data_IF_029720111097
#
_entry.id   IF_029720111097
#
_cell.length_a   1.000
_cell.length_b   1.000
_cell.length_c   1.000
_cell.angle_alpha   90.00
_cell.angle_beta   90.00
_cell.angle_gamma   90.00
#
_symmetry.space_group_name_H-M   'P 1'
#
loop_
_entity.id
_entity.type
_entity.pdbx_description
1 polymer ?
#
# COMPACT_ATOMS: atom_id res chain seq x y z
N UNK A 1 -25.38 23.42 28.37
CA UNK A 1 -24.88 22.80 27.19
C UNK A 1 -24.27 24.21 26.88
N UNK A 2 -23.37 24.73 27.24
CA UNK A 2 -22.15 25.85 26.48
C UNK A 2 -22.11 25.28 25.58
N UNK A 3 -22.35 26.06 24.13
CA UNK A 3 -22.06 25.88 22.87
C UNK A 3 -20.42 26.39 22.73
N UNK A 4 -19.65 26.30 22.61
CA UNK A 4 -17.94 27.26 22.64
C UNK A 4 -18.18 28.04 21.33
N UNK A 5 -17.57 29.41 21.07
CA UNK A 5 -17.43 28.88 19.73
C UNK A 5 -16.45 28.40 18.72
N UNK A 6 -16.25 27.69 19.04
CA UNK A 6 -15.62 26.49 18.01
C UNK A 6 -14.70 26.99 17.05
N UNK A 7 -13.18 26.00 16.42
CA UNK A 7 -12.62 26.32 15.60
C UNK A 7 -13.17 27.10 14.12
N UNK A 8 -13.42 28.09 13.47
CA UNK A 8 -13.69 28.34 12.69
C UNK A 8 -13.08 28.02 10.92
N UNK A 9 -11.50 28.66 11.39
CA UNK A 9 -10.43 27.88 10.52
C UNK A 9 -10.88 26.73 10.47
N UNK A 10 -10.39 25.46 11.16
CA UNK A 10 -10.38 24.07 11.14
C UNK A 10 -11.93 23.83 10.63
N UNK A 11 -13.26 24.41 10.82
CA UNK A 11 -14.00 24.01 9.75
C UNK A 11 -14.21 24.30 8.73
N UNK A 12 -14.01 25.26 8.02
CA UNK A 12 -13.70 25.62 6.85
C UNK A 12 -12.58 24.94 5.96
N UNK A 13 -11.67 24.16 6.91
CA UNK A 13 -10.53 23.32 5.99
C UNK A 13 -11.53 22.62 5.87
N UNK A 14 -12.25 21.53 6.86
CA UNK A 14 -12.87 20.44 6.92
C UNK A 14 -13.53 20.17 5.74
N UNK A 15 -14.55 21.65 5.75
CA UNK A 15 -15.80 21.48 4.72
C UNK A 15 -14.70 21.46 3.53
N UNK A 16 -13.50 22.19 2.91
CA UNK A 16 -13.37 22.25 1.71
C UNK A 16 -12.73 20.55 1.35
N UNK A 17 -11.74 19.84 2.70
CA UNK A 17 -11.52 18.77 2.49
C UNK A 17 -12.42 17.39 1.77
N UNK A 18 -13.94 17.87 2.39
CA UNK A 18 -14.75 17.05 1.81
C UNK A 18 -15.70 17.71 0.87
N UNK A 19 -15.46 18.58 0.07
CA UNK A 19 -15.53 19.08 -0.55
C UNK A 19 -17.48 19.62 -0.77
N UNK A 20 -17.63 20.03 0.35
CA UNK A 20 -18.83 20.85 0.85
C UNK A 20 -19.13 22.29 0.60
N UNK A 21 -18.40 22.91 -0.06
CA UNK A 21 -18.42 24.01 -0.31
C UNK A 21 -19.85 25.26 0.23
N UNK A 22 -21.06 24.00 -0.09
CA UNK A 22 -22.48 25.14 0.07
C UNK A 22 -22.66 25.71 1.69
N UNK A 23 -21.94 24.90 2.21
CA UNK A 23 -22.23 24.89 3.55
C UNK A 23 -21.18 26.03 4.39
N UNK A 24 -20.13 26.71 3.71
CA UNK A 24 -19.36 27.71 4.62
C UNK A 24 -19.98 28.52 4.38
N UNK A 25 -20.90 29.60 3.31
CA UNK A 25 -21.67 30.65 3.19
C UNK A 25 -22.80 30.26 4.66
N UNK A 26 -23.13 29.44 4.72
CA UNK A 26 -24.76 28.70 5.23
C UNK A 26 -23.78 28.88 6.95
N UNK A 27 -22.65 28.53 7.45
CA UNK A 27 -22.55 28.78 8.37
C UNK A 27 -21.58 29.60 8.90
N UNK A 28 -21.72 30.89 8.54
CA UNK A 28 -21.16 32.41 8.08
C UNK A 28 -19.62 32.26 8.59
N UNK A 29 -18.97 31.55 7.07
CA UNK A 29 -17.86 30.89 8.04
C UNK A 29 -16.83 32.07 6.29
N UNK A 30 -18.13 32.84 5.68
CA UNK A 30 -17.56 33.26 4.53
C UNK A 30 -16.39 34.26 5.18
N UNK A 31 -15.10 34.58 4.45
CA UNK A 31 -13.84 35.10 4.61
C UNK A 31 -13.00 34.76 6.00
N UNK A 32 -13.06 33.87 6.18
CA UNK A 32 -12.83 33.00 7.01
C UNK A 32 -11.29 32.02 6.48
N UNK A 33 -10.30 32.49 6.52
CA UNK A 33 -9.13 31.46 5.34
C UNK A 33 -9.40 30.47 6.55
N UNK A 34 -8.74 29.30 6.07
CA UNK A 34 -8.90 27.85 6.08
C UNK A 34 -7.48 28.09 7.28
N UNK A 35 -7.39 26.89 8.32
CA UNK A 35 -6.63 26.62 9.34
C UNK A 35 -5.32 26.07 8.43
N UNK A 36 -4.03 26.76 8.36
CA UNK A 36 -3.66 26.44 7.24
C UNK A 36 -2.54 24.89 7.79
N UNK A 37 -2.92 23.79 6.77
CA UNK A 37 -2.71 22.58 7.25
C UNK A 37 -0.91 22.86 7.59
N UNK A 38 -1.40 22.33 8.85
CA UNK A 38 -0.04 21.86 9.69
C UNK A 38 0.45 21.73 9.01
N UNK A 39 1.83 22.31 8.12
CA UNK A 39 3.49 21.76 7.50
C UNK A 39 3.65 20.53 8.72
N UNK A 40 3.03 19.77 7.48
CA UNK A 40 3.73 18.10 7.75
C UNK A 40 5.09 18.21 7.95
N UNK A 41 6.12 18.51 9.15
CA UNK A 41 7.36 18.16 9.21
C UNK A 41 7.70 17.34 8.49
N UNK A 42 8.00 17.28 7.35
CA UNK A 42 8.77 16.27 6.40
C UNK A 42 9.68 15.37 7.61
N UNK A 43 9.03 14.22 7.76
CA UNK A 43 9.67 13.10 8.62
C UNK A 43 10.42 12.42 7.88
N UNK A 44 11.98 12.49 8.04
CA UNK A 44 12.46 12.01 7.43
C UNK A 44 12.39 10.36 7.60
N UNK A 45 12.08 9.38 6.62
CA UNK A 45 11.62 8.45 6.69
C UNK A 45 13.07 7.53 6.59
N UNK A 46 13.25 6.24 7.42
CA UNK A 46 14.19 5.74 6.88
C UNK A 46 14.13 4.73 5.46
N UNK A 47 15.72 4.78 4.78
CA UNK A 47 15.42 4.03 3.61
C UNK A 47 15.29 2.51 4.09
N UNK A 48 14.60 1.99 3.35
CA UNK A 48 14.78 0.31 3.12
C UNK A 48 16.17 -0.37 3.03
N UNK A 49 16.39 -1.02 3.68
CA UNK A 49 17.11 -2.13 3.33
C UNK A 49 17.37 -3.07 2.46
N UNK A 50 17.67 -3.08 0.97
CA UNK A 50 17.63 -4.47 0.17
C UNK A 50 18.77 -5.37 0.57
N UNK A 51 17.83 -6.40 0.61
CA UNK A 51 18.58 -7.18 1.24
C UNK A 51 18.15 -9.11 0.21
N UNK A 52 19.05 -9.99 0.01
CA UNK A 52 18.38 -11.43 -0.06
C UNK A 52 17.45 -11.95 1.00
N UNK A 53 16.63 -12.91 0.30
CA UNK A 53 15.86 -13.68 1.01
C UNK A 53 16.97 -14.47 1.70
N UNK A 54 16.59 -14.70 2.98
CA UNK A 54 17.33 -15.97 3.72
C UNK A 54 17.36 -17.46 3.46
N UNK A 55 18.21 -17.76 3.19
CA UNK A 55 17.81 -19.49 3.15
C UNK A 55 16.79 -20.56 3.69
N UNK A 56 16.57 -20.04 4.88
CA UNK A 56 15.50 -20.43 5.51
C UNK A 56 14.49 -19.51 5.90
N UNK A 57 13.74 -19.04 5.33
CA UNK A 57 12.97 -17.52 5.47
C UNK A 57 12.20 -18.33 6.93
N UNK A 58 11.69 -17.21 8.24
CA UNK A 58 10.89 -17.49 8.84
C UNK A 58 10.68 -16.26 9.64
N UNK A 59 9.15 -16.25 9.92
CA UNK A 59 8.20 -15.29 10.82
C UNK A 59 7.26 -15.05 9.75
N UNK A 60 6.62 -13.36 9.59
CA UNK A 60 5.83 -12.51 9.32
C UNK A 60 6.45 -11.73 7.94
N UNK A 61 6.02 -11.88 7.01
CA UNK A 61 6.33 -11.00 5.76
C UNK A 61 5.02 -10.70 5.00
N UNK A 62 5.22 -9.16 4.52
CA UNK A 62 4.25 -8.81 2.60
C UNK A 62 4.77 -8.97 2.09
N UNK A 63 3.88 -9.65 0.58
CA UNK A 63 4.52 -10.37 -0.27
C UNK A 63 3.17 -9.58 -1.30
N UNK A 64 4.13 -9.10 -1.87
CA UNK A 64 3.57 -7.74 -3.46
C UNK A 64 4.49 -7.95 -4.26
N UNK A 65 3.57 -8.19 -5.47
CA UNK A 65 4.07 -8.15 -7.20
C UNK A 65 4.05 -6.45 -7.30
N UNK A 66 5.44 -5.83 -8.09
CA UNK A 66 5.45 -4.66 -8.71
C UNK A 66 5.46 -5.23 -10.24
N UNK A 67 3.89 -4.38 -10.78
CA UNK A 67 3.47 -4.67 -11.98
C UNK A 67 4.54 -4.32 -13.20
N UNK A 68 4.16 -4.92 -13.99
CA UNK A 68 5.21 -4.97 -15.46
C UNK A 68 5.36 -3.48 -15.48
N UNK A 69 6.19 -2.25 -16.08
CA UNK A 69 6.27 -1.62 -17.12
C UNK A 69 5.69 -1.46 -18.21
N UNK A 70 5.41 -1.09 -18.76
CA UNK A 70 5.28 -0.80 -20.39
C UNK A 70 5.58 0.33 -20.95
N UNK A 71 6.22 0.46 -22.07
CA UNK A 71 5.84 1.74 -22.76
C UNK A 71 5.80 1.52 -24.21
N UNK A 72 6.18 2.67 -25.43
CA UNK A 72 5.51 2.50 -27.01
C UNK A 72 6.97 2.55 -27.66
N UNK A 73 7.43 1.81 -28.36
CA UNK A 73 8.61 1.48 -29.03
C UNK A 73 7.98 1.94 -30.53
N UNK A 74 7.20 3.03 -31.04
CA UNK A 74 6.67 3.52 -32.43
C UNK A 74 5.73 3.05 -31.92
N UNK A 75 4.99 1.75 -33.02
CA UNK A 75 3.33 1.75 -32.42
C UNK A 75 3.06 0.66 -31.87
N UNK A 76 4.52 0.24 -31.24
CA UNK A 76 4.22 -1.02 -30.47
C UNK A 76 4.75 -1.15 -28.79
N UNK A 77 3.79 -1.35 -28.10
CA UNK A 77 4.15 -1.90 -26.26
C UNK A 77 4.73 -2.95 -26.48
N UNK A 78 5.75 -2.55 -25.52
CA UNK A 78 6.96 -3.10 -25.27
C UNK A 78 6.73 -3.00 -23.54
N UNK A 79 7.19 -4.44 -23.34
CA UNK A 79 7.43 -4.29 -21.85
C UNK A 79 8.58 -3.92 -21.20
N UNK A 80 9.13 -2.62 -20.91
CA UNK A 80 10.05 -2.18 -19.89
C UNK A 80 10.96 -2.71 -18.71
N UNK A 81 10.06 -3.04 -17.76
CA UNK A 81 10.23 -3.68 -16.84
C UNK A 81 9.25 -5.14 -16.66
N UNK A 82 10.00 -6.31 -16.85
CA UNK A 82 8.69 -7.02 -16.49
C UNK A 82 8.35 -7.13 -15.39
N UNK A 83 7.13 -7.88 -14.53
CA UNK A 83 6.67 -7.75 -13.20
C UNK A 83 7.17 -8.75 -12.49
N UNK A 84 7.87 -8.03 -11.18
CA UNK A 84 8.85 -9.02 -10.33
C UNK A 84 7.56 -8.70 -8.97
N UNK A 85 8.83 -10.08 -8.08
CA UNK A 85 7.84 -9.98 -6.92
C UNK A 85 8.91 -9.56 -5.51
N UNK A 86 8.29 -8.97 -4.48
CA UNK A 86 8.91 -8.84 -3.70
C UNK A 86 8.65 -9.09 -2.08
N UNK A 87 9.01 -9.32 -1.02
CA UNK A 87 8.97 -9.19 0.02
C UNK A 87 9.36 -7.91 0.99
N UNK A 88 8.50 -8.29 2.24
CA UNK A 88 9.23 -6.97 3.21
C UNK A 88 9.13 -7.58 4.78
N UNK A 89 9.81 -7.58 5.45
CA UNK A 89 10.12 -7.58 7.03
C UNK A 89 10.66 -6.48 7.70
N UNK A 90 9.76 -6.13 8.22
CA UNK A 90 10.13 -4.56 9.26
C UNK A 90 10.47 -3.62 7.74
N UNK A 91 12.02 -3.16 8.04
CA UNK A 91 12.29 -2.30 6.78
C UNK A 91 12.78 -2.76 5.87
N UNK A 92 13.35 -3.80 5.82
CA UNK A 92 14.10 -4.94 5.16
C UNK A 92 13.18 -5.39 3.83
N UNK A 93 13.74 -4.58 2.52
CA UNK A 93 12.93 -5.23 1.36
C UNK A 93 13.59 -6.51 0.30
N UNK A 94 12.84 -7.48 0.18
CA UNK A 94 13.77 -8.84 -0.37
C UNK A 94 13.06 -8.94 -1.99
N UNK A 95 13.78 -8.31 -2.78
CA UNK A 95 13.54 -8.84 -4.34
C UNK A 95 13.38 -10.23 -4.10
N UNK A 96 12.55 -11.07 -5.03
CA UNK A 96 12.08 -12.31 -4.98
C UNK A 96 12.39 -12.77 -6.67
N UNK A 97 13.02 -13.58 -7.04
CA UNK A 97 12.68 -14.72 -7.95
C UNK A 97 11.88 -15.62 -7.89
N UNK A 98 11.55 -16.68 -8.72
CA UNK A 98 10.61 -17.41 -8.70
C UNK A 98 11.30 -18.56 -7.76
N UNK A 99 12.70 -18.72 -7.89
CA UNK A 99 12.56 -19.51 -6.69
C UNK A 99 12.38 -19.40 -5.17
N UNK A 100 12.85 -18.51 -4.87
CA UNK A 100 13.07 -17.10 -3.81
C UNK A 100 10.98 -17.41 -3.38
N UNK A 101 10.28 -16.96 -4.00
CA UNK A 101 8.59 -16.75 -3.93
C UNK A 101 8.32 -18.50 -3.48
N UNK A 102 8.76 -19.52 -4.14
CA UNK A 102 8.60 -20.72 -4.06
C UNK A 102 9.10 -21.24 -2.70
N UNK A 103 10.12 -20.64 -2.15
CA UNK A 103 10.88 -21.17 -0.75
C UNK A 103 9.51 -20.36 0.95
N UNK A 104 9.41 -18.73 0.38
CA UNK A 104 8.60 -18.78 1.10
C UNK A 104 7.38 -19.15 1.25
N UNK A 105 6.66 -19.51 -0.07
CA UNK A 105 5.10 -20.62 -0.14
C UNK A 105 5.59 -21.95 0.53
N UNK A 106 6.48 -22.33 0.32
CA UNK A 106 6.76 -23.70 0.85
C UNK A 106 7.15 -24.30 2.53
N UNK A 107 7.24 -23.06 2.91
CA UNK A 107 7.88 -22.64 4.51
C UNK A 107 6.74 -22.83 5.59
N UNK A 108 6.90 -23.73 6.59
CA UNK A 108 5.68 -23.59 7.40
C UNK A 108 5.54 -22.81 8.72
N UNK A 109 6.93 -22.36 8.95
CA UNK A 109 7.56 -21.31 9.76
C UNK A 109 7.26 -19.65 8.78
N UNK A 110 6.39 -19.75 8.30
CA UNK A 110 6.34 -18.43 7.36
C UNK A 110 4.98 -18.34 7.17
N UNK A 111 4.43 -16.84 7.63
CA UNK A 111 3.44 -16.37 7.39
C UNK A 111 3.30 -15.00 6.89
N UNK A 112 2.09 -15.17 5.95
CA UNK A 112 2.28 -14.11 4.81
C UNK A 112 0.81 -13.33 4.96
N UNK A 113 1.53 -11.75 4.81
CA UNK A 113 0.43 -10.45 3.66
C UNK A 113 0.68 -10.98 2.88
N UNK A 114 -0.53 -10.85 1.76
CA UNK A 114 -0.17 -10.47 0.53
C UNK A 114 -1.29 -9.37 -0.03
N UNK A 115 -0.51 -9.20 -1.03
CA UNK A 115 -1.64 -8.24 -1.78
C UNK A 115 -1.86 -9.01 -3.34
N UNK A 116 -3.13 -9.86 -3.37
CA UNK A 116 -3.97 -10.59 -3.99
C UNK A 116 -3.05 -11.98 -4.14
N UNK A 117 -4.15 -12.72 -3.66
CA UNK A 117 -2.75 -14.61 -3.38
C UNK A 117 -3.35 -15.03 -4.52
N UNK A 118 -4.05 -14.70 -5.38
CA UNK A 118 -4.20 -15.88 -6.37
C UNK A 118 -3.10 -15.99 -7.81
N UNK A 119 -2.00 -14.86 -8.10
CA UNK A 119 -0.92 -15.43 -8.90
C UNK A 119 -0.01 -16.59 -8.06
N UNK A 120 -0.16 -16.13 -6.45
CA UNK A 120 0.82 -17.31 -5.73
C UNK A 120 0.33 -18.40 -5.61
N UNK A 121 -1.39 -18.28 -5.39
CA UNK A 121 -1.32 -19.69 -5.46
C UNK A 121 -1.36 -20.41 -6.60
N UNK A 122 -1.56 -20.29 -7.93
CA UNK A 122 -1.06 -20.24 -9.08
C UNK A 122 0.68 -21.10 -9.26
N UNK A 123 1.38 -20.05 -8.71
CA UNK A 123 2.71 -19.98 -8.44
C UNK A 123 2.91 -21.88 -7.48
N UNK A 124 2.23 -21.89 -6.40
CA UNK A 124 2.67 -23.01 -5.26
C UNK A 124 2.03 -24.34 -5.69
N UNK A 125 0.96 -24.00 -6.56
CA UNK A 125 0.48 -25.25 -7.24
C UNK A 125 1.10 -25.67 -8.11
N UNK A 126 1.87 -25.12 -8.84
CA UNK A 126 3.03 -25.82 -10.36
C UNK A 126 4.40 -26.03 -9.65
N UNK A 127 4.67 -25.91 -8.40
CA UNK A 127 6.03 -26.21 -7.48
C UNK A 127 5.43 -27.18 -6.71
N UNK A 128 4.21 -27.86 -6.35
CA UNK A 128 3.60 -28.81 -5.92
C UNK A 128 3.76 -28.83 -4.07
N UNK A 129 4.27 -27.50 -3.74
CA UNK A 129 4.09 -27.20 -2.41
C UNK A 129 3.86 -25.91 -2.02
N UNK A 130 2.94 -25.94 -0.71
CA UNK A 130 2.38 -24.83 0.08
C UNK A 130 2.57 -25.55 1.56
N UNK A 131 3.28 -24.74 1.62
CA UNK A 131 3.72 -25.02 4.14
C UNK A 131 3.04 -23.50 4.39
N UNK A 132 3.41 -22.19 4.00
CA UNK A 132 3.14 -21.16 4.49
C UNK A 132 1.30 -21.00 4.67
N UNK A 133 1.51 -19.92 5.77
CA UNK A 133 0.30 -19.74 5.99
C UNK A 133 -0.32 -18.30 5.13
N UNK A 134 -0.84 -18.13 4.68
CA UNK A 134 -1.49 -16.75 4.46
C UNK A 134 -2.45 -16.34 5.38
N UNK A 135 -1.95 -14.98 5.79
CA UNK A 135 -2.78 -14.61 7.20
C UNK A 135 -4.23 -13.24 6.68
N UNK A 136 -3.58 -12.58 5.42
CA UNK A 136 -4.55 -11.83 4.99
C UNK A 136 -4.43 -11.21 3.67
N UNK A 137 -5.12 -11.20 2.83
CA UNK A 137 -4.99 -10.31 1.35
C UNK A 137 -5.81 -9.39 1.75
N UNK A 138 -4.76 -7.84 0.98
CA UNK A 138 -4.89 -6.91 1.41
C UNK A 138 -6.02 -6.60 -0.08
N UNK A 139 -6.64 -7.04 -1.49
CA UNK A 139 -6.96 -7.22 -2.22
C UNK A 139 -8.35 -7.67 -1.97
N UNK A 140 -8.46 -8.69 -1.39
CA UNK A 140 -9.97 -9.47 -1.21
C UNK A 140 -10.34 -8.50 0.19
N UNK A 141 -9.36 -7.99 1.20
CA UNK A 141 -10.07 -6.93 2.30
C UNK A 141 -11.01 -5.33 1.34
N UNK A 142 -9.86 -5.09 0.52
CA UNK A 142 -10.86 -3.85 -0.23
C UNK A 142 -12.01 -4.38 -0.82
N UNK A 143 -12.03 -5.24 -1.45
CA UNK A 143 -13.58 -5.89 -1.91
C UNK A 143 -14.46 -5.85 -0.68
N UNK A 144 -14.11 -6.23 0.33
CA UNK A 144 -14.90 -6.75 1.32
C UNK A 144 -15.41 -5.56 1.70
N UNK A 145 -14.47 -4.28 1.81
CA UNK A 145 -15.45 -3.08 2.35
C UNK A 145 -15.91 -2.15 1.12
N UNK A 146 -15.51 -2.01 0.16
CA UNK A 146 -16.14 -1.83 -0.87
C UNK A 146 -16.17 -2.75 -2.25
N UNK A 147 -17.39 -3.57 -1.85
CA UNK A 147 -17.31 -4.52 -3.57
C UNK A 147 -18.18 -3.54 -4.31
N UNK A 148 -17.93 -2.15 -4.66
CA UNK A 148 -18.74 -1.73 -5.50
C UNK A 148 -17.56 -0.81 -6.52
N UNK A 149 -16.33 -1.11 -6.02
CA UNK A 149 -15.37 -0.21 -6.83
C UNK A 149 -14.71 -1.26 -8.10
N UNK A 150 -14.36 -0.10 -9.07
CA UNK A 150 -14.41 -1.20 -10.62
C UNK A 150 -12.64 -1.75 -10.39
N UNK A 151 -11.84 -1.41 -9.53
CA UNK A 151 -10.48 -1.91 -9.52
C UNK A 151 -10.03 -2.01 -7.77
N UNK A 152 -9.44 -2.73 -7.20
CA UNK A 152 -8.60 -2.88 -6.58
C UNK A 152 -6.90 -3.14 -6.25
N UNK A 153 -6.46 -2.06 -6.83
CA UNK A 153 -5.20 -2.02 -7.01
C UNK A 153 -4.02 -1.08 -6.47
N UNK A 154 -2.74 -1.51 -6.02
CA UNK A 154 -2.68 -0.66 -5.15
C UNK A 154 -2.44 0.26 -5.15
N UNK A 155 -1.78 1.16 -6.57
CA UNK A 155 -2.62 2.66 -6.79
C UNK A 155 -3.28 3.31 -6.57
N UNK A 156 -4.48 2.64 -6.66
CA UNK A 156 -6.03 3.01 -6.32
C UNK A 156 -6.25 3.13 -4.79
N UNK A 157 -5.79 2.35 -4.09
CA UNK A 157 -5.95 1.88 -2.72
C UNK A 157 -5.02 2.77 -1.40
N UNK A 158 -3.77 2.89 -1.91
CA UNK A 158 -2.82 4.14 -1.06
C UNK A 158 -3.20 5.18 -0.59
N UNK A 159 -3.88 5.67 -2.30
CA UNK A 159 -4.65 7.02 -1.72
C UNK A 159 -5.67 6.87 -1.06
N UNK A 160 -6.68 6.57 -1.09
CA UNK A 160 -8.16 5.87 -0.59
C UNK A 160 -7.77 5.63 0.37
N UNK A 161 -6.94 4.85 0.98
CA UNK A 161 -6.73 4.73 2.60
C UNK A 161 -5.58 5.39 2.98
N UNK A 162 -5.28 6.65 2.42
CA UNK A 162 -4.53 7.20 2.75
C UNK A 162 -3.11 7.20 3.52
N UNK A 163 -2.59 5.61 3.25
CA UNK A 163 -1.05 4.63 3.39
C UNK A 163 0.02 6.44 3.78
N UNK A 164 0.37 6.16 4.55
CA UNK A 164 1.49 7.12 4.67
C UNK A 164 2.64 6.23 4.98
N UNK A 165 3.71 6.13 3.92
CA UNK A 165 5.11 5.27 3.80
C UNK A 165 5.51 5.39 5.17
N UNK A 166 5.89 4.35 5.74
CA UNK A 166 6.68 3.66 7.04
C UNK A 166 8.18 3.64 6.03
N UNK A 167 8.46 3.87 5.32
CA UNK A 167 10.27 3.79 5.13
C UNK A 167 10.20 4.13 3.84
N UNK A 168 11.01 4.67 2.99
CA UNK A 168 11.54 4.74 1.79
C UNK A 168 11.77 3.39 1.22
N UNK A 169 11.76 3.26 -0.22
CA UNK A 169 12.56 2.23 -1.14
C UNK A 169 12.64 2.41 -2.89
N UNK A 170 13.64 2.93 -3.41
CA UNK A 170 13.57 3.48 -4.66
C UNK A 170 13.33 2.36 -5.53
N UNK A 171 14.18 0.97 -5.56
CA UNK A 171 13.43 0.19 -6.66
C UNK A 171 12.39 -0.51 -6.39
N UNK A 172 10.92 -0.21 -4.77
CA UNK A 172 9.99 -0.56 -4.63
C UNK A 172 9.37 0.39 -4.15
N UNK A 173 8.63 1.62 -4.43
CA UNK A 173 8.48 2.65 -4.44
C UNK A 173 6.74 2.60 -3.28
N UNK A 174 6.12 1.54 -3.72
CA UNK A 174 4.73 1.22 -2.92
C UNK A 174 4.99 0.25 -1.67
N UNK A 175 6.47 -0.16 -1.38
CA UNK A 175 6.53 -1.36 -0.47
C UNK A 175 6.80 -0.65 1.43
N UNK A 176 6.86 0.79 1.28
CA UNK A 176 6.93 1.32 2.92
C UNK A 176 5.30 1.69 2.96
N UNK A 177 4.44 1.92 1.86
CA UNK A 177 3.36 2.71 2.04
C UNK A 177 2.32 1.31 2.02
N UNK A 178 2.77 -0.17 1.60
CA UNK A 178 1.83 -1.03 1.85
C UNK A 178 2.18 -1.52 3.19
N UNK A 179 3.75 -1.63 3.55
CA UNK A 179 4.00 -1.55 4.69
C UNK A 179 2.97 -1.35 6.39
N UNK A 180 2.67 0.29 5.48
CA UNK A 180 1.84 0.95 6.71
C UNK A 180 -0.11 0.26 6.52
N UNK A 181 -0.31 0.47 5.64
CA UNK A 181 -1.59 -0.21 4.88
C UNK A 181 -1.78 -1.43 5.85
N UNK A 182 -0.89 -2.58 5.72
CA UNK A 182 -1.18 -3.87 6.22
C UNK A 182 -0.98 -3.83 7.92
N UNK A 183 -0.11 -2.85 8.90
CA UNK A 183 -0.51 -2.71 9.82
C UNK A 183 -1.74 -2.33 10.48
N UNK A 184 -2.28 -1.67 9.99
CA UNK A 184 -3.79 -1.04 10.39
C UNK A 184 -4.81 -1.60 10.10
#
# INVERSE_FOLDING_TARGET
>A
YTVGEGNKPAAVRLLQELEIHSLIPRFGLDGVAPEAAAEEQAVELPEAELASLPLTPAGHYLVAARPAVTGKQGTRNVVLQPESWYAVQDTTVYPLEDADLVRLLDNADVTLDVFNAAPLYAKAMAADGWGSSIVWDGKLAAYLLDASASKYQISELIPAYKAAAAFTCTDYPDAGRLADLFAR
#
